data_IF_949029365836
#
_entry.id   IF_949029365836
#
_cell.length_a   1.000
_cell.length_b   1.000
_cell.length_c   1.000
_cell.angle_alpha   90.00
_cell.angle_beta   90.00
_cell.angle_gamma   90.00
#
_symmetry.space_group_name_H-M   'P 1'
#
loop_
_entity.id
_entity.type
_entity.pdbx_description
1 polymer ?
#
# COMPACT_ATOMS: atom_id res chain seq x y z
N UNK A 1 -9.21 -13.13 4.72
CA UNK A 1 -10.51 -12.75 4.14
C UNK A 1 -11.74 -11.73 5.46
N UNK A 2 -11.49 -12.30 6.24
CA UNK A 2 -12.71 -12.02 7.34
C UNK A 2 -12.03 -10.43 7.82
N UNK A 3 -10.95 -10.35 8.07
CA UNK A 3 -10.20 -8.48 8.70
C UNK A 3 -11.16 -8.07 7.14
N UNK A 4 -10.77 -8.27 6.00
CA UNK A 4 -10.28 -7.18 4.66
C UNK A 4 -12.23 -7.13 4.46
N UNK A 5 -12.54 -8.34 4.83
CA UNK A 5 -14.44 -7.51 4.66
C UNK A 5 -15.23 -6.79 5.48
N UNK A 6 -14.33 -6.47 6.91
CA UNK A 6 -14.71 -5.89 7.38
C UNK A 6 -14.49 -4.47 6.92
N UNK A 7 -13.37 -4.00 6.32
CA UNK A 7 -13.23 -2.58 6.25
C UNK A 7 -13.81 -2.40 5.16
N UNK A 8 -14.81 -3.22 3.98
CA UNK A 8 -15.97 -2.59 3.55
C UNK A 8 -16.60 -1.44 4.15
N UNK A 9 -17.27 -1.40 5.05
CA UNK A 9 -18.06 -0.55 5.56
C UNK A 9 -17.54 1.06 6.11
N UNK A 10 -16.05 0.47 6.41
CA UNK A 10 -15.36 1.79 6.71
C UNK A 10 -14.56 2.53 5.36
N UNK A 11 -14.37 2.06 4.21
CA UNK A 11 -14.03 2.37 3.23
C UNK A 11 -14.99 3.42 2.71
N UNK A 12 -14.47 4.81 2.50
CA UNK A 12 -14.76 5.96 2.18
C UNK A 12 -15.61 5.80 0.67
N UNK A 13 -16.37 6.06 0.30
CA UNK A 13 -17.26 6.60 -1.47
C UNK A 13 -15.82 7.76 -1.60
N UNK A 14 -16.23 7.50 -3.11
CA UNK A 14 -15.34 7.82 -4.36
C UNK A 14 -13.89 7.65 -4.20
N UNK A 15 -13.60 6.43 -3.68
CA UNK A 15 -12.19 5.76 -3.28
C UNK A 15 -11.57 4.33 -4.59
N UNK A 16 -10.35 4.17 -4.27
CA UNK A 16 -9.28 3.06 -4.81
C UNK A 16 -9.10 2.36 -4.03
N UNK A 17 -9.51 1.46 -3.83
CA UNK A 17 -8.80 0.28 -2.75
C UNK A 17 -7.66 -0.81 -3.48
N UNK A 18 -6.16 -0.87 -3.71
CA UNK A 18 -5.38 -1.51 -4.37
C UNK A 18 -5.41 -2.66 -3.59
N UNK A 19 -5.43 -4.00 -3.64
CA UNK A 19 -5.33 -5.21 -3.50
C UNK A 19 -4.17 -5.64 -3.45
N UNK A 20 -3.82 -6.71 -2.52
CA UNK A 20 -2.28 -7.47 -3.15
C UNK A 20 -3.05 -8.98 -3.75
N UNK A 21 -2.36 -9.28 -3.96
CA UNK A 21 -2.99 -11.01 -5.48
C UNK A 21 -3.39 -11.64 -3.74
N UNK A 22 -3.14 -11.72 -2.62
CA UNK A 22 -3.65 -12.40 -1.44
C UNK A 22 -4.73 -12.31 -1.24
N UNK A 23 -5.37 -11.14 -1.70
CA UNK A 23 -6.85 -11.10 -1.52
C UNK A 23 -7.99 -11.33 -2.31
N UNK A 24 -7.58 -11.75 -3.86
CA UNK A 24 -8.24 -12.01 -4.60
C UNK A 24 -9.25 -13.20 -4.83
N UNK A 25 -10.62 -12.23 -4.27
CA UNK A 25 -12.11 -13.42 -4.36
C UNK A 25 -12.93 -12.62 -5.15
N UNK A 26 -13.51 -13.18 -6.02
CA UNK A 26 -14.64 -12.58 -6.62
C UNK A 26 -15.48 -12.00 -5.76
N UNK A 27 -16.38 -12.67 -4.45
CA UNK A 27 -17.27 -12.13 -3.41
C UNK A 27 -16.83 -11.07 -2.96
N UNK A 28 -15.46 -11.11 -2.92
CA UNK A 28 -15.27 -9.34 -1.68
C UNK A 28 -14.72 -8.28 -2.86
N UNK A 29 -14.25 -8.74 -4.10
CA UNK A 29 -14.37 -7.77 -5.60
C UNK A 29 -15.82 -6.93 -5.41
N UNK A 30 -16.65 -8.12 -5.93
CA UNK A 30 -17.65 -7.83 -5.91
C UNK A 30 -18.57 -6.91 -4.82
N UNK A 31 -18.42 -7.39 -3.69
CA UNK A 31 -19.01 -6.28 -2.77
C UNK A 31 -18.44 -5.25 -2.45
N UNK A 32 -17.30 -5.10 -2.81
CA UNK A 32 -16.05 -3.94 -2.13
C UNK A 32 -16.98 -2.91 -3.42
N UNK A 33 -16.91 -3.20 -4.25
CA UNK A 33 -17.49 -2.33 -5.41
C UNK A 33 -19.00 -1.74 -5.79
N UNK A 34 -20.20 -2.92 -4.60
CA UNK A 34 -21.43 -2.31 -4.73
C UNK A 34 -22.20 -2.42 -3.54
N UNK A 35 -20.77 -1.81 -2.52
CA UNK A 35 -20.98 -1.16 -1.30
C UNK A 35 -20.63 0.37 -1.05
N UNK A 36 -21.81 1.58 -1.42
CA UNK A 36 -21.41 3.02 -1.19
C UNK A 36 -21.63 2.97 -3.09
N UNK A 37 -21.03 4.52 -3.23
CA UNK A 37 -20.88 5.38 -4.04
C UNK A 37 -19.17 5.21 -4.89
N UNK A 38 -19.02 4.79 -5.79
CA UNK A 38 -17.89 4.82 -6.83
C UNK A 38 -16.60 4.42 -5.92
N UNK A 39 -16.82 3.33 -5.48
CA UNK A 39 -15.43 2.64 -4.85
C UNK A 39 -15.36 1.61 -5.58
N UNK A 40 -14.12 1.46 -6.31
CA UNK A 40 -13.22 0.85 -6.80
C UNK A 40 -11.85 0.01 -6.31
N UNK A 41 -11.89 -0.80 -6.59
CA UNK A 41 -10.69 -1.69 -6.56
C UNK A 41 -9.48 -1.92 -8.03
N UNK A 42 -8.36 -2.43 -7.28
CA UNK A 42 -7.68 -2.59 -8.47
C UNK A 42 -6.54 -3.92 -7.73
N UNK A 43 -6.16 -5.27 -8.62
CA UNK A 43 -5.74 -6.16 -7.69
C UNK A 43 -4.94 -6.80 -9.31
N UNK A 44 -3.40 -7.33 -9.04
CA UNK A 44 -3.24 -7.81 -10.04
C UNK A 44 -4.13 -9.42 -10.39
N UNK A 45 -3.54 -9.81 -11.51
CA UNK A 45 -4.14 -10.73 -12.05
C UNK A 45 -3.23 -11.85 -11.21
N UNK A 46 -4.31 -12.77 -11.05
CA UNK A 46 -3.66 -14.32 -10.54
C UNK A 46 -3.03 -15.52 -12.03
N UNK A 47 -2.14 -15.51 -12.16
CA UNK A 47 -1.81 -16.95 -12.84
C UNK A 47 -2.75 -18.11 -13.81
N UNK A 48 -3.32 -18.31 -12.32
CA UNK A 48 -4.79 -19.56 -13.46
C UNK A 48 -5.97 -19.01 -13.55
N UNK A 49 -6.22 -17.79 -13.68
CA UNK A 49 -7.94 -17.02 -13.44
C UNK A 49 -8.01 -16.89 -15.47
N UNK A 50 -8.90 -17.64 -15.57
CA UNK A 50 -9.37 -18.09 -16.55
C UNK A 50 -10.48 -16.69 -16.97
N UNK A 51 -10.50 -16.11 -18.33
CA UNK A 51 -11.30 -15.34 -18.24
C UNK A 51 -11.89 -15.27 -19.91
N UNK A 52 -12.67 -14.20 -20.31
CA UNK A 52 -13.32 -13.93 -21.88
C UNK A 52 -13.33 -13.05 -21.46
N UNK A 53 -12.80 -12.53 -23.18
CA UNK A 53 -12.49 -11.20 -23.97
C UNK A 53 -13.95 -10.55 -24.29
N UNK A 54 -14.31 -10.07 -23.78
CA UNK A 54 -16.23 -9.41 -23.91
C UNK A 54 -15.90 -7.97 -25.20
N UNK A 55 -14.76 -7.19 -24.85
CA UNK A 55 -14.12 -6.03 -25.32
C UNK A 55 -13.07 -5.49 -25.48
N UNK A 56 -12.48 -5.22 -26.85
CA UNK A 56 -10.58 -4.64 -26.68
C UNK A 56 -11.57 -3.43 -26.72
N UNK A 57 -10.50 -2.57 -26.09
CA UNK A 57 -10.89 -1.24 -25.78
C UNK A 57 -9.14 -0.60 -26.14
N UNK A 58 -8.36 -1.13 -26.49
CA UNK A 58 -7.27 -0.74 -26.92
C UNK A 58 -5.99 -2.51 -26.88
N UNK A 59 -4.54 -1.81 -27.05
CA UNK A 59 -3.82 -2.86 -27.73
C UNK A 59 -3.10 -3.85 -25.78
N UNK A 60 -3.63 -2.84 -24.80
CA UNK A 60 -3.24 -3.18 -23.32
C UNK A 60 -4.01 -3.04 -22.68
N UNK A 61 -5.70 -3.00 -23.18
CA UNK A 61 -6.64 -2.71 -22.25
C UNK A 61 -8.13 -3.45 -22.84
N UNK A 62 -8.79 -4.21 -22.13
CA UNK A 62 -9.70 -5.15 -22.57
C UNK A 62 -10.55 -5.32 -21.30
N UNK A 63 -11.84 -4.79 -21.90
CA UNK A 63 -13.04 -5.87 -20.81
C UNK A 63 -13.11 -7.15 -20.66
N UNK A 64 -12.99 -7.49 -19.69
CA UNK A 64 -13.05 -9.29 -19.80
C UNK A 64 -14.03 -9.95 -18.75
N UNK A 65 -14.07 -10.93 -18.77
CA UNK A 65 -15.71 -11.67 -18.25
C UNK A 65 -14.97 -12.95 -17.41
N UNK A 66 -15.49 -12.56 -15.75
CA UNK A 66 -14.89 -13.91 -14.71
C UNK A 66 -16.03 -14.24 -14.44
N UNK A 67 -15.81 -15.84 -14.48
CA UNK A 67 -16.69 -17.28 -14.23
C UNK A 67 -16.77 -17.25 -12.26
N UNK A 68 -17.95 -17.00 -11.79
CA UNK A 68 -17.47 -17.18 -10.36
C UNK A 68 -18.08 -18.40 -10.31
N UNK A 69 -17.40 -19.40 -9.27
CA UNK A 69 -17.54 -20.69 -8.97
C UNK A 69 -18.98 -21.04 -7.99
N UNK A 70 -19.38 -22.04 -7.93
CA UNK A 70 -20.69 -22.53 -6.99
C UNK A 70 -20.04 -22.28 -5.68
N UNK A 71 -19.34 -22.35 -5.38
CA UNK A 71 -18.55 -22.28 -3.48
C UNK A 71 -18.85 -20.94 -3.25
N UNK A 72 -18.21 -19.72 -4.35
CA UNK A 72 -17.89 -18.36 -3.95
C UNK A 72 -19.22 -18.09 -4.15
N UNK A 73 -20.47 -18.30 -4.70
CA UNK A 73 -21.30 -18.05 -4.61
C UNK A 73 -22.54 -18.44 -3.34
N UNK A 74 -22.19 -19.65 -3.13
CA UNK A 74 -22.42 -20.23 -1.51
C UNK A 74 -22.49 -19.18 -0.49
N UNK A 75 -21.16 -18.22 -0.45
CA UNK A 75 -20.56 -17.65 0.57
C UNK A 75 -20.74 -16.08 0.33
N UNK A 76 -21.03 -16.05 -0.60
CA UNK A 76 -21.89 -14.58 -1.36
C UNK A 76 -22.28 -14.70 -2.24
N UNK A 77 -24.19 -15.24 -2.07
CA UNK A 77 -25.58 -15.07 -2.51
C UNK A 77 -25.10 -13.90 -3.04
N UNK A 78 -25.02 -12.76 -3.51
CA UNK A 78 -25.15 -11.46 -4.41
C UNK A 78 -23.88 -11.51 -5.36
N UNK A 79 -23.06 -12.48 -5.28
CA UNK A 79 -22.43 -12.78 -6.52
C UNK A 79 -22.72 -13.20 -7.45
N UNK A 80 -22.54 -12.03 -8.77
CA UNK A 80 -23.45 -13.57 -10.38
C UNK A 80 -22.23 -14.04 -10.83
N UNK A 81 -22.74 -15.11 -11.40
CA UNK A 81 -22.27 -15.71 -12.63
C UNK A 81 -21.20 -15.78 -13.04
N UNK A 82 -21.74 -14.00 -13.77
CA UNK A 82 -20.28 -13.62 -14.20
C UNK A 82 -20.02 -12.30 -14.03
N UNK A 83 -18.77 -11.86 -13.91
CA UNK A 83 -18.54 -10.70 -13.74
C UNK A 83 -17.56 -9.54 -14.40
N UNK A 84 -18.18 -8.42 -14.99
CA UNK A 84 -17.35 -8.18 -15.98
C UNK A 84 -16.54 -7.04 -15.63
N UNK A 85 -15.18 -7.25 -15.97
CA UNK A 85 -14.30 -6.22 -15.43
C UNK A 85 -12.93 -5.71 -16.58
N UNK A 86 -12.63 -4.65 -15.68
CA UNK A 86 -11.00 -4.35 -16.93
C UNK A 86 -9.79 -4.96 -16.62
N UNK A 87 -9.28 -5.42 -17.61
CA UNK A 87 -8.10 -5.87 -17.62
C UNK A 87 -7.06 -5.11 -18.13
N UNK A 88 -6.08 -4.44 -17.73
CA UNK A 88 -4.92 -3.52 -17.66
C UNK A 88 -4.02 -4.03 -17.94
N UNK A 89 -2.92 -4.46 -19.16
CA UNK A 89 -1.45 -4.58 -19.25
C UNK A 89 -1.05 -3.41 -19.32
N UNK A 90 0.81 -3.42 -18.45
CA UNK A 90 2.00 -3.07 -18.94
C UNK A 90 2.84 -3.93 -18.96
N UNK A 91 3.66 -3.24 -19.63
CA UNK A 91 4.97 -3.58 -19.91
C UNK A 91 6.11 -3.17 -18.43
N UNK A 92 6.52 -3.75 -18.02
CA UNK A 92 7.81 -3.14 -17.22
C UNK A 92 9.25 -4.12 -16.97
N UNK A 93 10.23 -3.44 -17.39
CA UNK A 93 11.50 -4.22 -17.17
C UNK A 93 11.07 -5.65 -18.33
N UNK A 94 10.91 -5.73 -19.31
CA UNK A 94 10.50 -6.92 -19.64
C UNK A 94 9.71 -7.66 -19.34
N UNK A 95 9.04 -7.59 -18.20
CA UNK A 95 7.82 -8.34 -17.95
C UNK A 95 6.45 -7.78 -18.06
N UNK A 96 5.05 -8.58 -18.55
CA UNK A 96 4.17 -7.92 -18.80
C UNK A 96 3.33 -8.37 -17.24
N UNK A 97 2.94 -7.20 -16.79
CA UNK A 97 1.97 -6.65 -16.05
C UNK A 97 0.47 -6.82 -15.90
N UNK A 98 -0.18 -7.59 -15.25
CA UNK A 98 -1.74 -7.59 -15.56
C UNK A 98 -2.49 -7.70 -14.26
N UNK A 99 -3.18 -6.08 -14.56
CA UNK A 99 -4.29 -5.61 -13.20
C UNK A 99 -5.44 -6.08 -13.90
N UNK A 100 -5.95 -6.41 -12.68
CA UNK A 100 -8.08 -6.43 -12.80
C UNK A 100 -8.37 -5.16 -12.08
N UNK A 101 -9.42 -4.63 -12.50
CA UNK A 101 -10.55 -3.22 -11.76
C UNK A 101 -11.51 -3.61 -12.46
N UNK A 102 -12.28 -2.64 -11.24
CA UNK A 102 -13.77 -2.41 -11.38
C UNK A 102 -14.30 -1.15 -12.86
N UNK A 103 -12.70 -0.51 -12.52
CA UNK A 103 -12.97 1.02 -13.46
C UNK A 103 -13.06 0.53 -14.79
N UNK A 104 -14.36 0.20 -14.97
CA UNK A 104 -14.77 -0.54 -16.48
C UNK A 104 -14.83 0.61 -17.46
N UNK A 105 -15.05 1.44 -17.16
CA UNK A 105 -15.35 3.13 -18.34
C UNK A 105 -13.91 3.73 -18.79
N UNK A 106 -13.25 3.61 -19.75
CA UNK A 106 -11.86 4.40 -20.60
C UNK A 106 -12.28 5.82 -20.85
N UNK A 107 -13.12 6.22 -20.76
CA UNK A 107 -13.18 7.76 -20.70
C UNK A 107 -13.07 8.19 -19.24
N UNK A 108 -13.64 7.89 -18.60
CA UNK A 108 -13.74 8.21 -17.00
C UNK A 108 -12.38 7.57 -16.50
N UNK A 109 -11.42 7.05 -16.72
CA UNK A 109 -10.72 6.26 -15.96
C UNK A 109 -9.45 5.94 -17.26
N UNK A 110 -8.66 6.72 -17.46
CA UNK A 110 -7.84 6.14 -18.75
C UNK A 110 -6.53 5.17 -18.31
N UNK A 111 -5.96 4.70 -19.65
CA UNK A 111 -5.43 3.97 -19.50
C UNK A 111 -4.08 3.88 -18.57
N UNK A 112 -3.56 4.86 -18.84
CA UNK A 112 -2.54 5.67 -18.08
C UNK A 112 -2.12 6.12 -16.59
N UNK A 113 -3.52 6.14 -16.53
CA UNK A 113 -3.87 6.75 -15.09
C UNK A 113 -3.91 5.32 -14.04
N UNK A 114 -4.56 4.16 -14.41
CA UNK A 114 -4.56 3.37 -14.09
C UNK A 114 -3.28 2.22 -13.88
N UNK A 115 -2.31 2.73 -15.52
CA UNK A 115 -1.52 1.41 -15.27
C UNK A 115 -0.52 2.23 -14.36
N UNK A 116 -0.23 3.25 -14.10
CA UNK A 116 0.61 3.61 -12.94
C UNK A 116 0.15 4.04 -11.61
N UNK A 117 -1.02 3.70 -11.32
CA UNK A 117 -1.50 3.99 -10.25
C UNK A 117 -1.38 2.51 -9.36
N UNK A 118 -0.87 1.49 -9.87
CA UNK A 118 -0.47 0.21 -9.18
C UNK A 118 0.73 0.13 -8.81
N UNK A 119 1.57 0.69 -9.91
CA UNK A 119 3.25 0.92 -8.91
C UNK A 119 3.19 1.82 -7.15
N UNK A 120 2.58 2.46 -7.15
CA UNK A 120 2.20 2.82 -5.79
C UNK A 120 1.77 1.96 -4.92
N UNK A 121 1.61 0.73 -5.21
CA UNK A 121 1.26 -0.21 -3.71
C UNK A 121 2.38 -0.39 -3.38
N UNK A 122 3.32 -0.27 -3.70
CA UNK A 122 4.40 -0.10 -3.46
C UNK A 122 4.90 0.68 -1.92
N UNK A 123 4.16 1.71 -1.89
CA UNK A 123 4.34 2.85 -0.74
C UNK A 123 3.18 2.31 0.81
N UNK A 124 2.94 1.19 0.78
CA UNK A 124 2.35 0.65 1.81
C UNK A 124 3.39 -0.31 2.62
N UNK A 125 4.02 -0.77 1.38
CA UNK A 125 5.45 -1.54 2.23
C UNK A 125 6.45 -0.85 2.77
N UNK A 126 6.65 0.54 2.03
CA UNK A 126 7.23 1.57 2.74
C UNK A 126 6.76 2.27 3.57
N UNK A 127 5.70 2.63 3.84
CA UNK A 127 5.37 2.79 5.38
C UNK A 127 5.62 1.74 6.04
N UNK A 128 4.92 0.97 6.02
CA UNK A 128 5.60 -0.21 7.03
C UNK A 128 7.28 -0.55 7.50
N UNK A 129 7.84 -0.23 6.48
CA UNK A 129 9.49 0.04 6.98
C UNK A 129 9.98 0.89 7.55
N UNK A 130 8.85 2.24 7.18
CA UNK A 130 9.39 4.02 8.15
C UNK A 130 8.50 3.76 9.18
N UNK A 131 7.63 3.18 9.86
CA UNK A 131 7.25 2.67 11.47
C UNK A 131 8.73 1.83 11.78
N UNK A 132 8.86 0.45 11.72
CA UNK A 132 9.28 -0.67 11.76
C UNK A 132 11.08 -0.23 12.08
N UNK A 133 11.28 0.21 11.25
CA UNK A 133 12.58 0.22 11.21
C UNK A 133 13.13 1.52 11.12
N UNK A 134 12.73 3.06 11.27
CA UNK A 134 12.83 4.25 11.53
C UNK A 134 12.57 4.76 12.37
N UNK A 135 10.88 4.38 12.56
CA UNK A 135 10.35 5.04 13.86
C UNK A 135 10.70 4.21 15.23
N UNK A 136 11.07 2.60 15.17
CA UNK A 136 10.83 1.90 16.29
C UNK A 136 12.10 1.18 16.31
N UNK A 137 13.28 1.43 15.44
CA UNK A 137 14.34 0.33 14.89
C UNK A 137 14.50 -0.84 15.29
N UNK A 138 14.01 -1.19 14.53
CA UNK A 138 12.94 -2.77 14.54
C UNK A 138 12.88 -3.65 15.82
N UNK A 139 12.70 -2.82 16.57
CA UNK A 139 12.33 -3.15 18.75
C UNK A 139 11.35 -2.87 18.89
N UNK A 140 10.52 -2.91 17.73
CA UNK A 140 9.12 -2.99 18.61
C UNK A 140 8.93 -3.94 19.75
N UNK A 141 8.29 -4.03 20.35
CA UNK A 141 8.23 -4.88 21.33
C UNK A 141 6.39 -4.34 22.65
N UNK A 142 5.78 -4.92 22.13
CA UNK A 142 4.39 -4.45 22.57
C UNK A 142 4.36 -4.83 24.05
N UNK A 143 4.63 -4.20 25.60
CA UNK A 143 4.85 -4.02 27.01
C UNK A 143 3.60 -4.54 27.46
N UNK A 144 2.23 -4.15 27.07
CA UNK A 144 0.85 -4.35 27.42
C UNK A 144 0.42 -5.90 27.13
N UNK A 145 -0.25 -6.30 27.74
CA UNK A 145 -0.71 -7.81 27.94
C UNK A 145 -2.35 -7.61 28.05
N UNK A 146 -2.75 -6.27 28.64
CA UNK A 146 -4.25 -6.69 27.65
C UNK A 146 -4.45 -5.68 26.68
N UNK A 147 -5.74 -6.60 26.00
CA UNK A 147 -5.72 -5.72 24.93
C UNK A 147 -6.38 -4.51 24.34
N UNK A 148 -6.85 -3.94 25.34
CA UNK A 148 -7.02 -2.35 25.26
C UNK A 148 -5.76 -1.58 25.22
N UNK A 149 -5.06 -1.82 26.50
CA UNK A 149 -3.52 -1.20 26.65
C UNK A 149 -2.46 -1.48 25.39
N UNK A 150 -2.82 -2.58 24.57
CA UNK A 150 -1.88 -2.92 22.94
C UNK A 150 -2.71 -2.40 21.89
N UNK A 151 -3.83 -2.20 21.81
CA UNK A 151 -4.49 -1.03 21.25
C UNK A 151 -4.29 0.36 21.10
N UNK A 152 -3.92 0.46 22.26
CA UNK A 152 -3.77 2.09 22.57
C UNK A 152 -1.91 2.23 22.18
N UNK A 153 -1.01 1.44 22.96
CA UNK A 153 -0.08 1.32 21.93
C UNK A 153 0.60 1.47 20.76
N UNK A 154 -0.34 0.43 19.81
CA UNK A 154 -0.75 0.36 18.05
C UNK A 154 -1.17 1.99 17.82
N UNK A 155 -2.26 2.44 18.30
CA UNK A 155 -2.29 3.39 18.04
C UNK A 155 -1.38 5.05 18.19
N UNK A 156 -1.18 4.82 19.44
CA UNK A 156 0.03 5.85 19.75
C UNK A 156 1.14 5.72 18.63
N UNK A 157 2.07 5.03 18.26
CA UNK A 157 2.52 4.46 17.03
C UNK A 157 1.95 4.72 15.63
N UNK A 158 0.95 4.66 15.43
CA UNK A 158 0.39 4.85 13.79
C UNK A 158 -0.28 6.74 14.45
N UNK A 159 -0.33 7.29 14.96
CA UNK A 159 -0.99 8.80 15.60
C UNK A 159 0.33 9.35 15.23
N UNK A 160 1.41 8.78 15.72
CA UNK A 160 2.58 9.47 15.68
C UNK A 160 3.21 9.43 13.82
N UNK A 161 3.38 8.64 13.81
CA UNK A 161 3.76 8.09 12.35
C UNK A 161 2.89 9.26 11.31
N UNK A 162 1.23 9.24 11.35
CA UNK A 162 0.26 10.13 10.46
C UNK A 162 0.85 11.49 10.84
N UNK A 163 1.71 12.20 11.71
CA UNK A 163 1.92 13.45 12.66
C UNK A 163 2.93 14.24 11.55
N UNK A 164 4.09 12.49 11.83
CA UNK A 164 5.41 13.29 10.65
C UNK A 164 5.06 12.77 9.24
N UNK A 165 4.03 12.12 8.85
CA UNK A 165 3.46 11.95 7.60
C UNK A 165 2.92 13.58 7.02
N UNK A 166 2.26 13.94 8.02
CA UNK A 166 1.45 15.62 7.79
C UNK A 166 2.67 16.65 7.57
N UNK A 167 3.42 16.61 8.56
CA UNK A 167 4.66 17.66 8.62
C UNK A 167 4.81 17.48 7.59
N UNK A 168 5.73 16.19 6.95
CA UNK A 168 6.20 16.08 5.60
C UNK A 168 5.86 16.58 4.25
N UNK A 169 4.06 16.37 4.34
CA UNK A 169 3.38 17.35 3.46
C UNK A 169 3.49 18.74 3.35
N UNK A 170 3.37 19.27 5.26
CA UNK A 170 4.02 20.59 4.48
C UNK A 170 5.29 20.87 4.44
N UNK A 171 6.20 20.13 4.17
CA UNK A 171 7.61 20.40 4.32
C UNK A 171 7.81 20.50 2.47
N UNK A 172 7.02 19.85 1.97
CA UNK A 172 7.17 19.38 0.35
C UNK A 172 6.11 20.99 0.09
N UNK A 173 5.23 21.53 0.72
CA UNK A 173 4.46 22.56 -0.32
C UNK A 173 5.48 23.80 -0.28
N UNK A 174 6.30 23.74 1.39
CA UNK A 174 7.63 24.87 0.72
C UNK A 174 8.41 24.96 -0.15
N UNK A 175 8.37 23.71 -0.75
CA UNK A 175 9.74 23.64 -1.46
C UNK A 175 9.46 24.35 -2.69
N UNK A 176 10.46 25.19 -3.53
CA UNK A 176 10.35 25.40 -4.89
C UNK A 176 10.15 24.16 -5.69
N UNK A 177 8.56 23.82 -6.37
CA UNK A 177 8.95 22.84 -7.76
C UNK A 177 7.55 21.87 -6.89
N UNK A 178 7.39 21.01 -7.85
CA UNK A 178 6.24 20.33 -7.65
C UNK A 178 6.90 18.50 -6.64
N UNK A 179 6.81 18.59 -5.60
CA UNK A 179 7.36 17.67 -4.42
C UNK A 179 6.24 16.86 -3.98
N UNK A 180 6.86 16.09 -4.24
CA UNK A 180 5.30 15.00 -3.24
C UNK A 180 5.90 14.18 -2.26
N UNK A 181 5.60 13.84 -1.19
CA UNK A 181 6.13 13.41 0.72
C UNK A 181 6.95 12.71 0.27
N UNK A 182 6.34 11.30 -0.47
CA UNK A 182 7.13 10.29 -0.72
C UNK A 182 9.00 10.55 -0.98
N UNK A 183 9.08 11.75 -2.15
CA UNK A 183 10.55 11.98 -2.19
C UNK A 183 11.45 12.65 -1.54
N UNK A 184 10.75 12.79 -0.06
CA UNK A 184 11.53 13.26 0.66
C UNK A 184 12.25 12.04 1.93
N UNK A 185 13.12 12.09 2.63
CA UNK A 185 14.00 11.43 3.40
C UNK A 185 12.92 10.96 4.30
N UNK A 186 12.45 10.24 5.07
CA UNK A 186 11.57 9.86 6.08
C UNK A 186 12.05 9.75 7.64
N UNK A 187 13.84 9.22 7.22
CA UNK A 187 14.62 9.29 8.35
C UNK A 187 15.64 10.65 8.69
N UNK A 188 15.45 11.61 7.64
CA UNK A 188 15.99 12.45 7.57
C UNK A 188 15.11 13.75 7.88
N UNK A 189 13.59 13.76 7.58
CA UNK A 189 12.51 14.13 8.09
C UNK A 189 12.12 13.88 9.95
N UNK A 190 12.04 12.92 9.90
CA UNK A 190 12.16 12.40 11.66
C UNK A 190 13.25 12.99 12.65
N UNK A 191 14.56 12.70 12.10
CA UNK A 191 15.46 13.35 12.85
C UNK A 191 14.96 14.92 12.90
N UNK A 192 14.71 15.65 11.94
CA UNK A 192 14.65 16.90 11.93
C UNK A 192 13.13 17.33 12.67
N UNK A 193 12.71 16.76 12.49
CA UNK A 193 11.30 17.11 13.22
C UNK A 193 11.87 16.63 14.95
N UNK A 194 12.30 15.75 15.25
CA UNK A 194 12.67 15.90 16.46
C UNK A 194 13.74 16.48 17.06
N UNK A 195 14.74 17.02 16.29
CA UNK A 195 16.07 18.04 16.24
C UNK A 195 14.90 19.44 17.04
N UNK A 196 13.57 20.02 16.44
CA UNK A 196 13.07 20.85 16.22
C UNK A 196 12.46 20.82 17.67
N UNK A 197 11.46 19.47 18.08
CA UNK A 197 10.53 19.32 18.83
C UNK A 197 11.77 19.45 20.73
N UNK A 198 12.66 18.77 20.11
CA UNK A 198 13.59 18.75 21.67
C UNK A 198 14.13 20.19 21.76
N UNK A 199 14.62 21.44 20.68
CA UNK A 199 14.75 22.36 20.96
C UNK A 199 13.36 23.44 21.46
N UNK A 200 12.50 23.07 21.41
CA UNK A 200 11.28 23.87 21.55
C UNK A 200 11.52 24.64 22.57
N UNK A 201 11.60 23.85 24.03
CA UNK A 201 11.31 24.08 25.50
C UNK A 201 12.16 24.90 25.48
N UNK A 202 14.10 24.96 25.01
CA UNK A 202 14.62 25.60 25.63
C UNK A 202 15.06 26.91 24.72
N UNK A 203 13.75 27.13 24.16
CA UNK A 203 13.84 28.52 22.81
C UNK A 203 12.99 29.30 23.71
N UNK A 204 13.39 30.54 23.33
CA UNK A 204 12.37 31.73 23.82
C UNK A 204 11.82 31.78 22.68
N UNK A 205 10.41 32.31 23.18
CA UNK A 205 8.81 32.77 22.37
C UNK A 205 9.06 33.72 21.13
N UNK A 206 10.08 34.46 21.15
CA UNK A 206 10.11 35.63 19.92
C UNK A 206 11.01 35.07 19.08
N UNK A 207 11.76 33.95 19.22
CA UNK A 207 12.99 33.32 18.42
C UNK A 207 11.97 32.11 17.46
N UNK A 208 10.85 31.46 17.98
CA UNK A 208 10.13 30.69 17.16
C UNK A 208 10.14 31.15 15.86
N UNK A 209 9.51 31.96 15.62
CA UNK A 209 9.13 32.01 13.76
C UNK A 209 10.55 32.09 13.12
N UNK A 210 11.62 32.29 14.00
CA UNK A 210 13.11 31.90 12.77
C UNK A 210 14.05 30.71 12.75
N UNK A 211 13.15 29.77 14.17
CA UNK A 211 13.24 28.45 14.06
C UNK A 211 12.33 27.72 12.79
N UNK A 212 11.20 28.07 12.94
CA UNK A 212 10.28 27.59 12.08
C UNK A 212 11.18 27.64 10.72
N UNK A 213 11.28 28.74 10.36
CA UNK A 213 12.08 29.63 8.97
C UNK A 213 12.79 28.39 8.55
N UNK A 214 14.07 28.12 9.34
CA UNK A 214 15.20 27.41 9.14
C UNK A 214 14.70 26.32 9.15
N UNK A 215 13.59 25.53 9.88
CA UNK A 215 13.38 23.92 10.01
C UNK A 215 12.61 23.88 8.22
N UNK A 216 11.85 25.07 7.53
CA UNK A 216 11.32 24.59 6.38
C UNK A 216 12.63 24.97 5.47
N UNK A 217 13.49 25.91 5.83
CA UNK A 217 15.29 25.96 4.68
C UNK A 217 15.51 24.59 4.91
N UNK A 218 15.79 23.92 5.50
CA UNK A 218 16.92 22.67 5.39
C UNK A 218 16.07 21.50 5.00
N UNK A 219 14.44 21.91 4.69
CA UNK A 219 14.28 20.40 4.00
C UNK A 219 14.55 20.44 2.54
N UNK A 220 14.94 21.08 1.78
CA UNK A 220 16.13 20.67 0.29
C UNK A 220 16.80 19.62 0.72
N UNK A 221 17.25 19.44 1.46
CA UNK A 221 18.60 18.85 2.20
C UNK A 221 18.18 17.52 2.07
N UNK A 222 16.54 17.18 1.97
CA UNK A 222 15.79 15.73 2.80
C UNK A 222 15.31 15.34 1.71
N UNK A 223 15.09 16.08 0.20
CA UNK A 223 15.25 15.63 -1.28
C UNK A 223 15.79 13.90 -1.72
N UNK A 224 15.22 13.30 -1.38
CA UNK A 224 15.60 11.77 -2.47
C UNK A 224 16.05 12.19 -3.30
N UNK A 225 17.68 11.65 -3.78
CA UNK A 225 17.95 11.70 -5.65
C UNK A 225 17.37 10.34 -5.90
N UNK A 226 17.14 10.40 -7.65
CA UNK A 226 16.42 9.91 -8.29
C UNK A 226 17.37 8.66 -7.80
N UNK A 227 15.89 7.22 -7.84
CA UNK A 227 16.47 5.79 -7.49
C UNK A 227 17.04 5.36 -8.88
N UNK A 228 18.34 4.81 -8.56
CA UNK A 228 18.73 4.16 -9.81
C UNK A 228 18.62 2.65 -10.10
N UNK A 229 17.96 3.02 -11.10
CA UNK A 229 17.22 1.20 -11.63
C UNK A 229 17.99 0.21 -11.21
N UNK A 230 17.86 -0.81 -10.22
CA UNK A 230 19.32 -1.76 -9.86
C UNK A 230 18.42 -2.84 -10.45
N UNK A 231 19.12 -3.49 -11.62
CA UNK A 231 18.46 -4.97 -12.09
C UNK A 231 19.61 -5.80 -11.66
N UNK A 232 20.17 -5.60 -10.01
CA UNK A 232 20.78 -6.87 -10.03
C UNK A 232 19.75 -7.91 -9.32
N UNK A 233 19.71 -9.07 -9.90
CA UNK A 233 19.04 -10.45 -9.21
C UNK A 233 18.88 -10.72 -7.79
N UNK A 234 17.69 -10.76 -7.10
CA UNK A 234 17.61 -11.02 -5.58
C UNK A 234 18.33 -12.24 -5.26
N UNK A 235 19.31 -12.27 -4.37
CA UNK A 235 19.70 -13.64 -4.20
C UNK A 235 18.20 -14.15 -3.23
N UNK A 236 17.77 -15.31 -3.51
CA UNK A 236 16.62 -15.67 -2.85
C UNK A 236 17.24 -16.65 -1.95
N UNK A 237 17.42 -15.93 -0.63
CA UNK A 237 17.72 -16.66 0.81
C UNK A 237 16.73 -17.96 1.20
N UNK A 238 17.13 -19.28 0.94
CA UNK A 238 16.73 -20.48 1.38
C UNK A 238 16.45 -20.40 2.81
N UNK A 239 15.12 -19.84 3.17
CA UNK A 239 15.25 -20.51 4.83
C UNK A 239 15.75 -21.14 5.05
N UNK A 240 16.49 -21.83 6.18
CA UNK A 240 16.89 -22.85 6.71
C UNK A 240 14.89 -24.05 7.00
N UNK A 241 14.86 -25.32 7.16
CA UNK A 241 13.85 -25.53 7.27
C UNK A 241 13.51 -25.04 9.20
N UNK A 242 13.10 -24.50 9.37
CA UNK A 242 12.19 -24.19 10.93
C UNK A 242 12.44 -25.42 11.55
N UNK A 243 12.22 -26.67 11.23
CA UNK A 243 12.39 -28.14 11.93
C UNK A 243 13.24 -28.63 10.70
N UNK A 244 13.98 -29.79 11.39
CA UNK A 244 14.57 -30.61 11.02
C UNK A 244 13.66 -31.28 10.38
N UNK A 245 14.15 -31.66 9.21
CA UNK A 245 13.31 -32.77 8.29
C UNK A 245 13.89 -34.28 8.72
N UNK A 246 12.67 -34.74 9.67
CA UNK A 246 13.05 -36.06 9.85
C UNK A 246 13.07 -37.36 9.06
N UNK A 247 14.75 -37.12 8.30
CA UNK A 247 15.25 -38.40 7.38
C UNK A 247 14.86 -39.77 8.27
N UNK A 248 13.88 -40.46 7.51
CA UNK A 248 13.86 -41.53 8.22
C UNK A 248 12.84 -41.56 9.74
N UNK A 249 11.91 -41.45 9.84
CA UNK A 249 11.15 -41.70 10.85
C UNK A 249 11.35 -43.11 11.42
N UNK A 250 11.13 -44.71 10.63
CA UNK A 250 11.45 -45.50 11.18
C UNK A 250 11.73 -45.73 11.93
N UNK A 251 12.81 -45.17 12.38
CA UNK A 251 14.02 -45.42 13.69
C UNK A 251 13.64 -45.27 14.71
N UNK A 252 11.99 -44.49 14.89
CA UNK A 252 11.67 -43.99 15.89
C UNK A 252 10.67 -44.31 16.15
N UNK A 253 10.65 -45.83 16.88
CA UNK A 253 9.89 -46.56 17.22
C UNK A 253 10.44 -47.00 18.81
#
# INVERSE_FOLDING_TARGET
>A
MVLAEQLIETTPDNSLTMFDRGFYSLGLLHKWANTGLERHWLIPLKKNVQYEVVRKLGRQDKLVKLTSNPRARKLWPELPNELTVRLVSRQMQGKQHDVLTSMTDPMKYPLAEIADLYSHRWEIELGYREQKQYMLGNRLTLRSRLPELVKQELWGILLTYNLIRYQMTQMCMMLKGDYLPYQLSFNGALAHIMRLLVGLPYSSPGTLPRQLQNFYEMTESLILAPRRQRTFPRSVKKRPSRYPIKRNAAHLK
#
